data_IF_436798912740
#
_entry.id   IF_436798912740
#
_cell.length_a   1.000
_cell.length_b   1.000
_cell.length_c   1.000
_cell.angle_alpha   90.00
_cell.angle_beta   90.00
_cell.angle_gamma   90.00
#
_symmetry.space_group_name_H-M   'P 1'
#
loop_
_entity.id
_entity.type
_entity.pdbx_description
1 polymer ?
#
# COMPACT_ATOMS: atom_id res chain seq x y z
N UNK A 1 5.54 8.84 1.63
CA UNK A 1 4.27 9.34 2.03
C UNK A 1 3.30 9.53 0.94
N UNK A 2 1.95 9.27 1.51
CA UNK A 2 0.86 9.64 0.44
C UNK A 2 -0.06 10.76 1.42
N UNK A 3 -0.84 11.69 0.72
CA UNK A 3 -1.79 12.02 1.27
C UNK A 3 -2.69 12.08 0.60
N UNK A 4 -3.85 12.38 1.05
CA UNK A 4 -5.75 12.34 0.14
C UNK A 4 -6.01 13.16 0.51
N UNK A 5 -6.09 14.54 0.22
CA UNK A 5 -7.25 15.69 0.57
C UNK A 5 -6.46 16.58 1.98
N UNK A 6 -4.99 16.03 1.81
CA UNK A 6 -4.20 16.44 3.19
C UNK A 6 -4.23 15.72 4.29
N UNK A 7 -5.03 15.13 4.43
CA UNK A 7 -4.84 13.69 5.27
C UNK A 7 -3.80 12.43 4.95
N UNK A 8 -3.04 11.74 5.93
CA UNK A 8 -2.19 10.87 5.80
C UNK A 8 -3.29 9.90 5.51
N UNK A 9 -2.51 9.22 4.63
CA UNK A 9 -3.57 7.78 4.05
C UNK A 9 -2.48 6.72 3.98
N UNK A 10 -1.57 6.84 3.58
CA UNK A 10 -0.40 5.51 3.43
C UNK A 10 1.21 6.00 3.70
N UNK A 11 1.58 5.38 4.18
CA UNK A 11 3.47 5.89 4.10
C UNK A 11 4.05 4.63 4.22
N UNK A 12 5.27 4.59 3.44
CA UNK A 12 5.97 3.62 3.38
C UNK A 12 7.07 3.71 4.46
N UNK A 13 7.85 3.02 5.16
CA UNK A 13 8.69 2.83 5.96
C UNK A 13 10.11 2.68 4.94
N UNK A 14 11.11 3.02 5.45
CA UNK A 14 12.45 3.59 4.98
C UNK A 14 13.11 1.94 4.77
N UNK A 15 13.12 1.58 3.53
CA UNK A 15 13.29 0.45 2.66
C UNK A 15 12.42 -0.18 2.13
N UNK A 16 11.01 0.21 1.85
CA UNK A 16 10.31 -0.42 1.06
C UNK A 16 9.93 -1.77 1.38
N UNK A 17 9.63 -1.71 2.67
CA UNK A 17 9.26 -3.19 3.18
C UNK A 17 7.82 -3.41 4.40
N UNK A 18 7.77 -2.14 4.45
CA UNK A 18 6.44 -1.78 5.87
C UNK A 18 5.63 -1.20 4.68
N UNK A 19 4.54 -1.14 4.84
CA UNK A 19 3.42 -0.16 4.63
C UNK A 19 2.29 0.14 6.01
N UNK A 20 2.15 1.11 6.48
CA UNK A 20 1.57 1.75 7.49
C UNK A 20 0.53 2.45 6.52
N UNK A 21 -0.99 2.06 6.94
CA UNK A 21 -2.15 2.29 6.58
C UNK A 21 -3.01 3.03 7.06
N UNK A 22 -3.84 4.08 6.73
CA UNK A 22 -5.01 4.59 7.99
C UNK A 22 -6.32 5.00 7.39
N UNK A 23 -7.49 4.09 7.70
CA UNK A 23 -8.48 4.12 7.41
C UNK A 23 -9.47 5.32 7.84
N UNK A 24 -10.67 5.56 7.01
CA UNK A 24 -11.04 6.75 7.41
C UNK A 24 -12.10 6.60 8.97
N UNK A 25 -12.35 5.49 9.48
CA UNK A 25 -13.07 4.87 10.48
C UNK A 25 -12.88 3.84 10.72
N UNK A 26 -12.62 2.94 11.91
CA UNK A 26 -11.80 1.96 12.90
C UNK A 26 -12.67 0.93 12.23
N UNK A 27 -12.45 -0.24 12.35
CA UNK A 27 -13.32 -1.74 11.83
C UNK A 27 -13.69 -1.45 10.30
N UNK A 28 -13.32 -0.50 9.48
CA UNK A 28 -14.37 -0.46 8.35
C UNK A 28 -13.39 -1.31 7.49
N UNK A 29 -13.69 -2.18 6.23
CA UNK A 29 -13.05 -2.82 5.35
C UNK A 29 -12.02 -2.07 4.63
N UNK A 30 -10.78 -2.39 4.24
CA UNK A 30 -10.37 -1.24 3.45
C UNK A 30 -10.21 -1.30 2.18
N UNK A 31 -11.06 -2.01 1.33
CA UNK A 31 -11.39 -1.93 0.20
C UNK A 31 -12.61 -0.80 0.03
N UNK A 32 -13.30 -0.39 1.03
CA UNK A 32 -14.48 0.54 1.15
C UNK A 32 -14.11 1.53 1.20
N UNK A 33 -12.46 1.86 1.77
CA UNK A 33 -12.09 3.69 1.96
C UNK A 33 -11.40 3.70 0.58
N UNK A 34 -12.07 4.76 -0.17
CA UNK A 34 -11.70 5.24 -1.64
C UNK A 34 -10.66 6.17 -1.31
N UNK A 35 -10.08 6.56 -0.09
CA UNK A 35 -9.21 7.23 0.04
C UNK A 35 -7.82 6.69 0.05
N UNK A 36 -7.86 5.19 0.58
CA UNK A 36 -7.09 4.15 0.36
C UNK A 36 -6.55 3.69 -0.62
N UNK A 37 -7.71 3.52 -1.73
CA UNK A 37 -7.67 3.53 -2.82
C UNK A 37 -6.87 4.42 -3.83
N UNK A 38 -6.83 5.58 -4.02
CA UNK A 38 -6.22 6.59 -4.37
C UNK A 38 -5.19 6.54 -4.34
N UNK A 39 -4.70 6.19 -2.32
CA UNK A 39 -3.06 6.67 -2.15
C UNK A 39 -2.24 5.48 -2.54
N UNK A 40 -2.94 4.35 -2.98
CA UNK A 40 -2.02 3.40 -3.13
C UNK A 40 -2.00 2.93 -4.91
N UNK A 41 -3.02 3.83 -5.66
CA UNK A 41 -2.71 3.90 -6.96
C UNK A 41 -1.68 4.96 -7.28
N UNK A 42 -1.43 6.09 -6.24
CA UNK A 42 -0.31 7.00 -6.03
C UNK A 42 0.64 6.78 -6.05
N UNK A 43 1.18 5.64 -4.92
CA UNK A 43 2.28 5.17 -4.48
C UNK A 43 3.12 3.93 -5.61
N UNK A 44 1.98 3.52 -6.30
CA UNK A 44 1.83 2.77 -7.57
C UNK A 44 2.73 3.36 -8.52
N UNK A 45 2.01 4.59 -9.01
CA UNK A 45 2.25 5.50 -9.75
C UNK A 45 3.81 5.86 -9.36
N UNK A 46 4.02 6.56 -8.37
CA UNK A 46 5.21 6.62 -7.82
C UNK A 46 6.72 5.84 -7.62
N UNK A 47 5.90 4.66 -7.94
CA UNK A 47 7.30 3.61 -7.86
C UNK A 47 7.66 3.09 -9.32
N UNK A 48 6.61 2.95 -10.27
CA UNK A 48 6.59 2.74 -11.52
C UNK A 48 7.97 3.67 -12.09
N UNK A 49 7.61 5.55 -11.85
CA UNK A 49 8.02 6.35 -12.20
C UNK A 49 9.31 6.41 -11.78
N UNK A 50 10.09 5.56 -10.94
CA UNK A 50 11.75 5.07 -10.71
C UNK A 50 11.87 5.60 -9.20
N UNK A 51 11.18 6.38 -8.55
CA UNK A 51 10.88 7.18 -7.41
C UNK A 51 11.78 6.60 -6.16
N UNK A 52 10.63 4.90 -6.35
CA UNK A 52 11.13 4.27 -5.33
C UNK A 52 11.56 2.96 -5.41
N UNK A 53 12.19 2.89 -6.79
CA UNK A 53 12.70 1.68 -7.35
C UNK A 53 11.88 0.09 -7.17
N UNK A 54 12.10 -0.79 -7.30
CA UNK A 54 11.18 -2.54 -6.85
C UNK A 54 10.90 -1.91 -5.56
N UNK A 55 9.88 -2.06 -5.15
CA UNK A 55 8.95 -2.22 -4.25
C UNK A 55 8.70 -3.41 -3.84
N UNK A 56 8.45 -4.12 -1.96
CA UNK A 56 8.22 -4.74 -1.55
C UNK A 56 7.64 -5.01 -0.80
N UNK A 57 6.50 -4.95 -0.41
CA UNK A 57 5.51 -4.91 0.71
C UNK A 57 5.45 -6.18 1.37
N UNK A 58 6.22 -6.24 2.94
CA UNK A 58 6.43 -7.42 3.56
C UNK A 58 5.47 -7.55 4.48
N UNK A 59 5.00 -6.24 5.25
CA UNK A 59 3.64 -6.28 6.36
C UNK A 59 3.08 -4.87 5.74
N UNK A 60 1.89 -4.74 5.83
CA UNK A 60 1.22 -3.86 6.41
C UNK A 60 0.50 -3.81 7.81
N UNK A 61 0.66 -2.46 8.33
CA UNK A 61 0.34 -1.95 9.93
C UNK A 61 0.38 -3.72 10.60
N UNK A 62 1.86 -3.95 10.45
CA UNK A 62 2.45 -5.12 11.89
C UNK A 62 2.30 -6.57 10.95
N UNK A 63 1.08 -6.36 10.34
CA UNK A 63 0.42 -7.67 9.75
C UNK A 63 1.32 -8.44 8.17
N UNK A 64 1.59 -9.32 7.95
CA UNK A 64 2.38 -9.72 6.95
C UNK A 64 1.20 -9.60 5.67
N UNK A 65 1.99 -8.89 4.40
CA UNK A 65 1.10 -8.30 3.72
C UNK A 65 0.19 -9.70 2.23
N UNK A 66 0.47 -10.77 2.52
CA UNK A 66 -0.02 -11.55 1.89
C UNK A 66 -1.40 -12.30 2.69
N UNK A 67 -1.75 -12.06 3.94
CA UNK A 67 -2.81 -12.45 4.53
C UNK A 67 -3.54 -11.06 5.15
N UNK A 68 -3.19 -10.06 4.59
CA UNK A 68 -3.65 -8.39 5.28
C UNK A 68 -4.93 -8.16 4.72
N UNK A 69 -5.72 -7.38 5.73
CA UNK A 69 -6.87 -6.83 4.88
C UNK A 69 -6.73 -5.91 3.83
N UNK A 70 -5.63 -5.29 3.62
CA UNK A 70 -5.36 -4.45 2.53
C UNK A 70 -4.32 -5.58 1.50
N UNK A 71 -4.35 -7.00 1.55
CA UNK A 71 -4.03 -7.18 0.31
C UNK A 71 -4.62 -6.72 -1.20
N UNK A 72 -6.10 -7.23 -1.05
CA UNK A 72 -6.62 -6.88 -2.29
C UNK A 72 -6.83 -5.63 -2.47
N UNK A 73 -6.28 -4.20 -2.05
CA UNK A 73 -6.55 -3.19 -2.33
C UNK A 73 -4.84 -2.62 -2.87
N UNK A 74 -3.84 -3.32 -2.58
CA UNK A 74 -2.76 -3.10 -3.10
C UNK A 74 -2.85 -4.24 -5.06
N UNK A 75 -3.22 -5.26 -4.66
CA UNK A 75 -3.51 -6.09 -5.54
C UNK A 75 -4.18 -5.07 -6.32
N UNK A 76 -5.33 -4.24 -6.57
CA UNK A 76 -5.97 -3.67 -7.26
C UNK A 76 -5.05 -2.59 -8.09
N UNK A 77 -3.89 -1.95 -7.31
CA UNK A 77 -3.17 -1.06 -7.32
C UNK A 77 -1.70 -1.60 -8.46
N UNK A 78 -2.11 -3.12 -8.53
CA UNK A 78 -1.24 -3.50 -9.72
C UNK A 78 -0.05 -4.08 -9.05
N UNK A 79 0.26 -4.56 -7.91
CA UNK A 79 1.19 -4.80 -7.09
C UNK A 79 0.79 -6.42 -7.09
N UNK A 80 1.77 -7.59 -6.66
CA UNK A 80 1.83 -8.93 -6.96
C UNK A 80 1.82 -9.66 -6.27
N UNK A 81 1.67 -11.17 -5.88
CA UNK A 81 2.08 -11.63 -4.73
C UNK A 81 3.32 -12.46 -5.31
N UNK A 82 4.02 -12.61 -3.95
CA UNK A 82 5.57 -13.43 -4.64
C UNK A 82 5.79 -14.15 -3.24
N UNK A 83 6.58 -14.76 -3.00
CA UNK A 83 6.64 -15.83 -1.49
C UNK A 83 7.43 -14.56 -0.53
N UNK A 84 7.79 -13.72 -0.82
CA UNK A 84 8.37 -12.41 -0.11
C UNK A 84 7.57 -11.71 0.52
N UNK A 85 6.26 -11.40 -0.27
CA UNK A 85 5.37 -10.28 -0.19
C UNK A 85 4.49 -9.95 -1.61
N UNK A 86 3.88 -8.86 -1.06
CA UNK A 86 3.20 -8.22 -2.43
C UNK A 86 4.10 -7.29 -2.80
N UNK A 87 4.88 -7.72 -4.34
CA UNK A 87 5.99 -6.73 -4.99
C UNK A 87 5.27 -6.10 -6.27
N UNK A 88 5.31 -4.21 -6.37
CA UNK A 88 5.10 -4.37 -7.89
C UNK A 88 6.33 -3.76 -8.23
N UNK A 89 6.08 -4.13 -9.32
CA UNK A 89 7.34 -4.06 -10.69
C UNK A 89 7.49 -2.98 -11.25
N UNK A 90 8.25 -1.84 -11.43
CA UNK A 90 8.59 -0.77 -12.08
C UNK A 90 9.10 -1.67 -13.79
#
# INVERSE_FOLDING_TARGET
MVLVDGELTLYMERGGKTLLAWPSAPDTDPTEDTRLHSAAEALAAAARAGSLGTVTVERVNGTAALTSPYGALLESAGFIATPRGLRLRA
#
